data_IF_946183836064
#
_entry.id   IF_946183836064
#
_cell.length_a   1.000
_cell.length_b   1.000
_cell.length_c   1.000
_cell.angle_alpha   90.00
_cell.angle_beta   90.00
_cell.angle_gamma   90.00
#
_symmetry.space_group_name_H-M   'P 1'
#
loop_
_entity.id
_entity.type
_entity.pdbx_description
1 polymer ?
#
# COMPACT_ATOMS: atom_id res chain seq x y z
N UNK A 1 -12.26 -27.39 -4.07
CA UNK A 1 -11.80 -25.81 -4.60
C UNK A 1 -10.12 -25.91 -4.93
N UNK A 2 -9.76 -25.96 -6.24
CA UNK A 2 -8.56 -26.52 -6.35
C UNK A 2 -7.25 -25.20 -6.45
N UNK A 3 -6.54 -25.64 -6.05
CA UNK A 3 -5.12 -24.29 -5.35
C UNK A 3 -4.69 -23.58 -6.55
N UNK A 4 -5.42 -23.60 -7.89
CA UNK A 4 -5.36 -22.20 -9.08
C UNK A 4 -6.55 -21.56 -8.65
N UNK A 5 -7.74 -21.52 -8.40
CA UNK A 5 -8.71 -20.56 -7.73
C UNK A 5 -8.20 -20.09 -6.75
N UNK A 6 -7.98 -20.42 -6.27
CA UNK A 6 -7.32 -19.81 -4.93
C UNK A 6 -6.52 -18.80 -5.36
N UNK A 7 -5.40 -18.99 -5.89
CA UNK A 7 -4.33 -18.42 -6.62
C UNK A 7 -4.47 -17.60 -7.11
N UNK A 8 -5.60 -17.49 -8.40
CA UNK A 8 -6.19 -16.30 -9.03
C UNK A 8 -7.04 -15.24 -8.23
N UNK A 9 -7.70 -15.81 -7.60
CA UNK A 9 -8.50 -15.39 -6.84
C UNK A 9 -7.60 -14.29 -6.02
N UNK A 10 -6.98 -14.35 -4.85
CA UNK A 10 -6.33 -13.54 -4.24
C UNK A 10 -5.52 -12.99 -4.91
N UNK A 11 -4.41 -13.01 -6.22
CA UNK A 11 -4.23 -12.19 -6.71
C UNK A 11 -5.27 -10.94 -7.62
N UNK A 12 -6.70 -11.22 -8.18
CA UNK A 12 -7.50 -10.55 -8.23
C UNK A 12 -7.99 -9.54 -7.38
N UNK A 13 -8.03 -9.92 -6.10
CA UNK A 13 -8.78 -9.15 -4.82
C UNK A 13 -7.29 -7.98 -4.23
N UNK A 14 -6.07 -8.57 -4.14
CA UNK A 14 -4.45 -7.49 -4.35
C UNK A 14 -4.77 -6.84 -5.68
N UNK A 15 -5.09 -6.76 -6.66
CA UNK A 15 -5.33 -5.89 -7.74
C UNK A 15 -6.03 -4.95 -7.54
N UNK A 16 -7.53 -5.34 -7.31
CA UNK A 16 -8.75 -4.46 -7.29
C UNK A 16 -8.04 -3.81 -5.77
N UNK A 17 -7.46 -4.13 -4.44
CA UNK A 17 -7.19 -3.36 -3.07
C UNK A 17 -6.14 -2.44 -4.16
N UNK A 18 -5.30 -2.60 -4.72
CA UNK A 18 -4.05 -1.61 -5.08
C UNK A 18 -4.63 -0.46 -5.85
N UNK A 19 -6.30 -1.09 -6.65
CA UNK A 19 -6.98 -0.09 -7.86
C UNK A 19 -7.16 0.80 -6.55
N UNK A 20 -7.42 0.36 -5.43
CA UNK A 20 -8.48 1.34 -4.31
C UNK A 20 -7.79 2.62 -3.16
N UNK A 21 -6.41 1.80 -3.24
CA UNK A 21 -5.07 2.93 -2.77
C UNK A 21 -5.08 4.16 -3.25
N UNK A 22 -4.57 4.11 -4.88
CA UNK A 22 -4.39 4.97 -5.72
C UNK A 22 -5.21 6.28 -5.27
N UNK A 23 -6.86 6.47 -5.06
CA UNK A 23 -7.41 7.58 -4.91
C UNK A 23 -6.77 8.47 -3.60
N UNK A 24 -6.91 7.26 -2.82
CA UNK A 24 -6.27 7.53 -1.16
C UNK A 24 -5.27 8.10 -1.03
N UNK A 25 -4.18 7.55 -1.79
CA UNK A 25 -3.02 8.31 -1.60
C UNK A 25 -2.78 9.67 -2.01
N UNK A 26 -3.29 9.74 -3.23
CA UNK A 26 -3.48 10.99 -4.44
C UNK A 26 -4.12 11.93 -3.60
N UNK A 27 -5.29 11.66 -2.77
CA UNK A 27 -6.29 12.44 -1.60
C UNK A 27 -5.37 13.23 -0.52
N UNK A 28 -4.51 11.62 0.29
CA UNK A 28 -3.28 12.54 1.04
C UNK A 28 -2.64 13.43 0.85
N UNK A 29 -1.46 13.44 -0.75
CA UNK A 29 -0.79 14.15 -0.69
C UNK A 29 -1.50 15.28 -1.55
N UNK A 30 -2.44 15.74 -2.35
CA UNK A 30 -2.70 16.85 -2.97
C UNK A 30 -3.45 17.37 -1.54
N UNK A 31 -4.37 17.44 -0.71
CA UNK A 31 -5.13 18.11 0.02
C UNK A 31 -4.40 18.09 1.50
N UNK A 32 -3.33 17.37 1.78
CA UNK A 32 -2.64 17.47 2.76
C UNK A 32 -0.78 17.51 3.24
N UNK A 33 -0.66 17.14 1.99
CA UNK A 33 0.74 17.16 1.89
C UNK A 33 1.16 15.78 2.41
N UNK A 34 0.66 15.04 2.41
CA UNK A 34 1.12 13.78 3.17
C UNK A 34 1.65 12.96 1.79
N UNK A 35 2.36 12.53 1.85
CA UNK A 35 3.32 11.69 1.04
C UNK A 35 3.36 10.29 2.06
N UNK A 36 2.97 9.42 1.33
CA UNK A 36 2.75 7.53 1.42
C UNK A 36 4.35 7.53 1.35
N UNK A 37 4.97 6.39 2.21
CA UNK A 37 6.06 5.55 1.59
C UNK A 37 5.93 4.35 2.32
N UNK A 38 6.71 3.19 1.57
CA UNK A 38 6.39 2.03 1.83
C UNK A 38 7.74 1.67 1.68
N UNK A 39 8.75 1.53 3.09
CA UNK A 39 10.08 0.64 3.52
C UNK A 39 10.91 2.38 1.66
N UNK A 40 10.40 3.33 2.68
CA UNK A 40 11.48 4.74 1.84
C UNK A 40 11.08 5.09 0.50
N UNK A 41 9.83 3.98 -0.27
CA UNK A 41 9.95 4.29 -1.32
C UNK A 41 8.52 5.11 -1.59
N UNK A 42 8.17 6.07 -1.80
CA UNK A 42 6.71 6.47 -2.55
C UNK A 42 5.78 6.16 -3.12
N UNK A 43 4.36 5.95 -2.77
CA UNK A 43 3.43 5.33 -3.41
C UNK A 43 2.85 6.16 -4.15
N UNK A 44 3.12 7.76 -4.37
CA UNK A 44 2.90 8.76 -4.84
C UNK A 44 3.02 8.14 -6.23
N UNK A 45 1.71 8.71 -7.25
CA UNK A 45 2.03 8.79 -8.48
C UNK A 45 1.94 7.11 -9.32
N UNK A 46 1.97 5.90 -7.83
CA UNK A 46 2.25 4.43 -8.56
C UNK A 46 0.93 4.06 -9.48
N UNK A 47 0.84 3.38 -10.45
CA UNK A 47 -0.01 2.30 -11.39
C UNK A 47 -0.36 1.21 -10.23
N UNK A 48 -1.23 0.80 -10.44
CA UNK A 48 -1.60 -0.39 -9.91
C UNK A 48 -0.54 -1.36 -9.83
N UNK A 49 0.05 -2.04 -10.48
CA UNK A 49 1.26 -2.94 -11.11
C UNK A 49 2.69 -2.13 -10.00
N UNK A 50 2.63 -0.96 -10.33
CA UNK A 50 3.91 -0.04 -9.39
C UNK A 50 3.73 -0.05 -7.95
N UNK A 51 2.42 -0.22 -7.55
CA UNK A 51 2.11 -0.53 -5.98
C UNK A 51 2.57 -1.78 -5.62
N UNK A 52 1.63 -2.71 -6.33
CA UNK A 52 2.28 -3.94 -6.26
C UNK A 52 3.72 -4.60 -6.23
N UNK A 53 4.06 -3.93 -6.85
CA UNK A 53 5.85 -4.36 -7.00
C UNK A 53 6.27 -3.65 -5.86
N UNK A 54 5.57 -2.36 -5.42
CA UNK A 54 7.05 -1.92 -4.24
C UNK A 54 6.20 -2.52 -3.13
N UNK A 55 4.91 -3.32 -2.67
CA UNK A 55 4.82 -4.03 -1.84
C UNK A 55 5.80 -5.65 -1.85
N UNK A 56 6.22 -5.85 -3.18
CA UNK A 56 6.58 -7.25 -3.45
C UNK A 56 8.22 -7.05 -2.63
N UNK A 57 8.35 -5.59 -3.20
CA UNK A 57 9.93 -5.59 -2.50
C UNK A 57 9.84 -5.38 -1.18
N UNK A 58 9.01 -5.42 -0.47
CA UNK A 58 9.50 -5.29 1.22
C UNK A 58 9.77 -6.56 1.69
N UNK A 59 10.06 -7.65 0.61
CA UNK A 59 10.51 -9.46 0.96
C UNK A 59 11.97 -8.87 0.81
N UNK A 60 12.61 -8.47 0.43
CA UNK A 60 14.16 -7.96 -0.10
C UNK A 60 14.88 -7.14 1.46
N UNK A 61 14.04 -6.55 2.22
CA UNK A 61 13.95 -5.96 3.24
C UNK A 61 13.23 -6.25 4.80
N UNK A 62 12.46 -7.18 4.38
CA UNK A 62 11.78 -7.53 5.96
C UNK A 62 11.96 -9.59 5.89
N UNK A 63 12.59 -9.61 4.84
CA UNK A 63 12.65 -11.29 4.48
C UNK A 63 11.13 -11.78 4.13
N UNK A 64 9.72 -11.43 3.77
CA UNK A 64 8.92 -11.62 3.78
C UNK A 64 7.98 -10.27 2.88
N UNK A 65 6.93 -11.47 2.29
CA UNK A 65 6.42 -10.14 0.88
C UNK A 65 5.36 -9.45 1.93
N UNK A 66 5.19 -8.09 2.27
CA UNK A 66 3.50 -6.85 3.16
C UNK A 66 2.84 -7.10 1.54
N UNK A 67 2.08 -7.07 2.04
CA UNK A 67 0.99 -7.76 1.45
C UNK A 67 -0.04 -6.07 1.63
N UNK A 68 -0.71 -5.75 0.43
CA UNK A 68 -1.60 -4.19 0.23
C UNK A 68 -2.73 -4.67 1.43
N UNK A 69 -2.93 -5.75 1.69
CA UNK A 69 -4.24 -6.08 2.24
C UNK A 69 -3.75 -5.62 4.15
N UNK A 70 -2.49 -5.83 4.24
CA UNK A 70 -1.69 -5.47 5.32
C UNK A 70 -2.10 -3.96 5.54
N UNK A 71 -1.45 -3.60 4.42
CA UNK A 71 -0.96 -1.76 4.59
C UNK A 71 -2.54 -1.36 4.45
N UNK A 72 -3.56 -1.41 3.61
CA UNK A 72 -4.90 -1.01 3.21
C UNK A 72 -5.28 -0.03 4.68
N UNK A 73 -5.68 -0.89 5.67
CA UNK A 73 -5.83 -0.15 6.82
C UNK A 73 -5.04 0.90 7.51
N UNK A 74 -3.64 0.86 7.30
CA UNK A 74 -2.85 2.32 7.97
C UNK A 74 -3.12 3.04 6.76
N UNK A 75 -3.41 2.61 5.64
CA UNK A 75 -3.44 4.06 4.86
C UNK A 75 -4.80 4.90 5.01
N UNK A 76 -6.02 4.07 5.06
CA UNK A 76 -7.35 4.23 5.75
C UNK A 76 -7.43 5.58 6.82
N UNK A 77 -6.73 4.95 7.99
CA UNK A 77 -6.45 5.38 9.23
C UNK A 77 -5.59 6.71 9.18
N UNK A 78 -5.02 7.14 8.07
CA UNK A 78 -4.18 8.36 7.63
C UNK A 78 -5.22 9.49 6.93
N UNK A 79 -6.31 8.60 6.49
CA UNK A 79 -6.82 9.70 6.16
C UNK A 79 -7.95 10.82 7.11
N UNK A 80 -8.16 9.91 8.48
CA UNK A 80 -8.92 9.44 9.66
C UNK A 80 -8.08 11.09 11.04
N UNK A 81 -7.07 11.18 10.16
CA UNK A 81 -6.40 11.91 11.55
C UNK A 81 -5.92 13.20 10.87
N UNK A 82 -5.99 14.27 11.58
CA UNK A 82 -5.54 15.53 11.42
C UNK A 82 -3.87 15.62 11.18
N UNK A 83 -3.54 15.28 9.59
CA UNK A 83 -2.26 15.32 9.41
C UNK A 83 -1.90 16.43 8.63
N UNK A 84 -0.75 17.34 9.32
CA UNK A 84 0.03 18.43 8.56
C UNK A 84 1.07 17.44 7.26
N UNK A 85 1.57 18.42 6.73
CA UNK A 85 2.79 18.40 5.87
C UNK A 85 3.57 17.33 6.51
N UNK A 86 3.48 15.62 5.60
CA UNK A 86 4.28 14.78 6.44
C UNK A 86 4.92 14.04 5.37
N UNK A 87 6.32 12.98 5.62
CA UNK A 87 5.97 11.95 5.13
C UNK A 87 6.32 10.68 5.85
N UNK A 88 4.78 9.69 5.47
CA UNK A 88 4.21 8.54 6.23
C UNK A 88 4.98 7.26 5.89
N UNK A 89 5.85 6.62 6.19
CA UNK A 89 5.96 5.08 5.85
C UNK A 89 5.26 3.90 6.61
N UNK A 90 4.40 3.53 6.08
CA UNK A 90 3.19 2.62 6.17
C UNK A 90 4.21 1.39 6.25
N UNK A 91 4.87 0.94 5.07
CA UNK A 91 5.60 -0.59 5.13
C UNK A 91 6.51 -0.35 7.10
N UNK A 92 7.17 0.86 7.54
CA UNK A 92 7.23 0.64 8.52
C UNK A 92 6.09 0.30 10.04
N UNK A 93 5.22 0.58 9.75
CA UNK A 93 3.58 0.68 10.75
C UNK A 93 3.53 -0.90 10.68
N UNK A 94 3.33 -1.54 9.42
CA UNK A 94 3.23 -2.94 8.85
C UNK A 94 4.13 -4.04 9.31
N UNK A 95 5.27 -3.68 9.65
CA UNK A 95 6.21 -4.57 9.75
C UNK A 95 6.26 -4.55 11.70
N UNK A 96 5.92 -5.93 11.94
CA UNK A 96 5.95 -5.81 13.42
C UNK A 96 6.75 -7.87 13.26
#
# INVERSE_FOLDING_TARGET
>A
MTVNEDSFTNWKTREEIAEAMIPVIGRLQRQRDVTVLLHSRSLVNKSVVGILKTHRFARQIAGEELSVTETMPFLQALTTLDLGPSQIDIGMLAAT
#
